data_IF_459173156701
#
_entry.id   IF_459173156701
#
_cell.length_a   1.000
_cell.length_b   1.000
_cell.length_c   1.000
_cell.angle_alpha   90.00
_cell.angle_beta   90.00
_cell.angle_gamma   90.00
#
_symmetry.space_group_name_H-M   'P 1'
#
loop_
_entity.id
_entity.type
_entity.pdbx_description
1 polymer ?
#
# COMPACT_ATOMS: atom_id res chain seq x y z
N UNK A 1 14.43 -13.94 -1.80
CA UNK A 1 15.55 -13.56 -2.87
C UNK A 1 14.90 -11.91 -2.81
N UNK A 2 16.20 -11.52 -3.97
CA UNK A 2 15.77 -9.63 -3.66
C UNK A 2 15.05 -9.67 -4.62
N UNK A 3 14.09 -9.13 -4.50
CA UNK A 3 12.71 -8.30 -5.15
C UNK A 3 13.69 -7.23 -5.70
N UNK A 4 14.33 -7.50 -7.13
CA UNK A 4 14.96 -6.20 -7.90
C UNK A 4 14.04 -6.00 -9.20
N UNK A 5 13.50 -4.84 -9.27
CA UNK A 5 13.04 -4.43 -10.07
C UNK A 5 11.38 -4.89 -10.54
N UNK A 6 10.61 -4.40 -11.22
CA UNK A 6 9.62 -5.06 -11.56
C UNK A 6 8.94 -6.25 -11.44
N UNK A 7 8.01 -6.78 -10.69
CA UNK A 7 7.76 -8.24 -10.44
C UNK A 7 7.00 -8.79 -12.10
N UNK A 8 6.69 -7.93 -12.92
CA UNK A 8 6.06 -8.20 -14.55
C UNK A 8 6.79 -7.01 -15.39
N UNK A 9 7.59 -7.91 -16.09
CA UNK A 9 8.25 -6.63 -16.89
C UNK A 9 6.93 -5.64 -17.50
N UNK A 10 6.06 -6.11 -17.63
CA UNK A 10 4.82 -5.37 -18.90
C UNK A 10 4.13 -4.68 -18.21
N UNK A 11 3.94 -4.78 -16.12
CA UNK A 11 3.19 -4.06 -15.71
C UNK A 11 4.20 -3.62 -14.10
N UNK A 12 4.69 -2.00 -14.19
CA UNK A 12 4.93 -1.61 -13.51
C UNK A 12 4.88 -1.87 -11.41
N UNK A 13 3.44 -2.11 -11.66
CA UNK A 13 2.78 -2.57 -10.11
C UNK A 13 2.04 -3.97 -9.95
N UNK A 14 2.21 -4.53 -8.78
CA UNK A 14 1.27 -5.82 -8.95
C UNK A 14 -0.77 -5.19 -8.75
N UNK A 15 -1.23 -5.59 -8.71
CA UNK A 15 -2.70 -5.87 -8.09
C UNK A 15 -2.88 -5.95 -6.90
N UNK A 16 -2.28 -5.67 -5.73
CA UNK A 16 -2.78 -5.87 -4.15
C UNK A 16 -1.63 -4.35 -3.42
N UNK A 17 -1.49 -3.95 -2.93
CA UNK A 17 -0.97 -3.59 -2.11
C UNK A 17 -1.17 -3.29 -0.32
N UNK A 18 0.29 -3.42 0.01
CA UNK A 18 -0.18 -3.79 1.67
C UNK A 18 -0.87 -2.46 2.26
N UNK A 19 -1.53 -2.45 3.36
CA UNK A 19 -1.94 -1.17 3.98
C UNK A 19 -1.60 -1.71 5.55
N UNK A 20 -0.45 -0.71 5.77
CA UNK A 20 -0.40 -0.90 7.54
C UNK A 20 -0.48 0.05 8.21
N UNK A 21 -1.07 -0.26 9.66
CA UNK A 21 -1.62 0.56 10.43
C UNK A 21 -0.52 0.75 11.89
N UNK A 22 0.24 2.04 11.36
CA UNK A 22 1.38 2.31 12.55
C UNK A 22 0.75 2.86 14.08
N UNK A 23 -0.52 3.57 13.99
CA UNK A 23 -0.65 4.33 15.11
C UNK A 23 -2.09 3.65 15.53
N UNK A 24 -2.80 4.34 16.50
CA UNK A 24 -3.79 3.93 16.99
C UNK A 24 -5.07 4.48 16.54
N UNK A 25 -6.05 3.20 15.79
CA UNK A 25 -7.47 4.49 15.27
C UNK A 25 -8.43 2.90 14.64
N UNK A 26 -9.72 3.65 15.59
CA UNK A 26 -10.68 2.75 15.33
C UNK A 26 -10.89 1.75 14.31
N UNK A 27 -11.32 0.67 14.27
CA UNK A 27 -11.87 -0.51 13.58
C UNK A 27 -12.87 0.23 12.76
N UNK A 28 -13.89 1.12 12.81
CA UNK A 28 -14.82 2.17 12.15
C UNK A 28 -13.39 2.91 11.30
N UNK A 29 -12.70 3.42 11.39
CA UNK A 29 -11.43 4.23 10.69
C UNK A 29 -11.16 3.55 9.80
N UNK A 30 -10.73 2.36 9.99
CA UNK A 30 -9.97 1.37 9.11
C UNK A 30 -10.86 1.31 8.24
N UNK A 31 -12.17 0.51 8.43
CA UNK A 31 -13.31 0.45 7.54
C UNK A 31 -13.33 1.47 6.40
N UNK A 32 -13.88 2.56 6.92
CA UNK A 32 -13.85 3.72 6.38
C UNK A 32 -12.41 4.13 5.09
N UNK A 33 -10.98 3.92 5.58
CA UNK A 33 -10.41 3.96 4.53
C UNK A 33 -10.23 3.05 3.48
N UNK A 34 -10.08 1.50 3.96
CA UNK A 34 -10.88 0.62 2.88
C UNK A 34 -11.66 1.26 1.85
N UNK A 35 -12.80 1.43 2.08
CA UNK A 35 -14.06 2.06 2.10
C UNK A 35 -13.98 3.00 1.09
N UNK A 36 -13.31 3.80 1.32
CA UNK A 36 -13.14 5.09 0.74
C UNK A 36 -11.91 5.03 -0.69
N UNK A 37 -10.81 4.25 -0.13
CA UNK A 37 -10.00 3.67 -1.40
C UNK A 37 -10.76 3.01 -2.14
N UNK A 38 -11.25 2.21 -2.09
CA UNK A 38 -12.19 0.90 -3.24
C UNK A 38 -13.26 2.04 -3.41
N UNK A 39 -13.46 3.12 -3.66
CA UNK A 39 -14.87 3.76 -4.27
C UNK A 39 -14.04 4.60 -5.10
N UNK A 40 -12.46 4.94 -4.41
CA UNK A 40 -11.93 5.95 -5.44
C UNK A 40 -10.98 5.62 -6.75
N UNK A 41 -10.85 4.14 -6.54
CA UNK A 41 -10.36 3.15 -7.20
C UNK A 41 -11.61 2.79 -8.64
N UNK A 42 -11.09 3.17 -9.66
CA UNK A 42 -12.31 3.51 -10.76
C UNK A 42 -12.91 1.89 -11.39
N UNK A 43 -11.85 0.75 -10.76
CA UNK A 43 -11.86 -0.57 -11.49
C UNK A 43 -12.50 -1.75 -10.33
N UNK A 44 -13.64 -1.30 -9.12
CA UNK A 44 -14.41 -2.24 -8.53
C UNK A 44 -13.49 -3.16 -7.73
N UNK A 45 -12.59 -3.05 -7.63
CA UNK A 45 -11.65 -4.13 -6.61
C UNK A 45 -10.81 -3.89 -5.41
N UNK A 46 -10.85 -4.55 -4.55
CA UNK A 46 -10.49 -4.49 -3.04
C UNK A 46 -9.04 -4.60 -3.42
N UNK A 47 -8.23 -2.90 -3.69
CA UNK A 47 -6.44 -3.14 -3.68
C UNK A 47 -6.03 -2.95 -2.45
N UNK A 48 -6.24 -2.79 -1.58
CA UNK A 48 -5.62 -2.52 -0.18
C UNK A 48 -5.66 -3.85 0.43
N UNK A 49 -4.53 -4.49 0.98
CA UNK A 49 -4.92 -5.59 1.91
C UNK A 49 -4.25 -4.97 3.30
N UNK A 50 -4.81 -5.10 4.43
CA UNK A 50 -4.56 -4.95 5.73
C UNK A 50 -3.38 -6.15 6.26
N UNK A 51 -2.95 -5.24 6.47
CA UNK A 51 -1.30 -6.22 6.45
C UNK A 51 -1.11 -6.53 7.76
N UNK A 52 -1.40 -7.97 8.38
CA UNK A 52 -1.56 -8.89 9.94
C UNK A 52 -0.38 -9.91 9.35
N UNK A 53 -0.80 -10.93 8.54
CA UNK A 53 0.08 -12.40 8.26
C UNK A 53 0.13 -12.53 6.83
N UNK A 54 1.40 -13.28 6.91
CA UNK A 54 1.32 -13.92 5.58
C UNK A 54 0.60 -14.87 4.82
N UNK A 55 -0.45 -15.48 5.88
CA UNK A 55 -1.30 -16.56 5.29
C UNK A 55 -2.90 -15.48 4.98
N UNK A 56 -2.72 -14.51 5.02
CA UNK A 56 -4.11 -13.59 4.40
C UNK A 56 -4.19 -12.81 3.40
N UNK A 57 -2.64 -12.68 3.01
CA UNK A 57 -1.84 -12.03 2.15
C UNK A 57 -2.97 -12.51 0.90
N UNK A 58 -3.51 -11.84 -0.16
CA UNK A 58 -3.70 -11.83 -1.70
C UNK A 58 -2.87 -12.59 -2.33
N UNK A 59 -3.30 -13.70 -2.73
CA UNK A 59 -2.98 -14.66 -3.87
C UNK A 59 -3.30 -15.14 -4.82
N UNK A 60 -2.73 -15.90 -6.12
CA UNK A 60 -3.54 -16.30 -7.46
C UNK A 60 -3.86 -17.83 -6.96
N UNK A 61 -5.46 -17.63 -7.44
CA UNK A 61 -6.23 -19.10 -6.93
C UNK A 61 -6.73 -19.30 -8.20
N UNK A 62 -6.42 -20.41 -9.30
CA UNK A 62 -6.29 -20.40 -10.63
C UNK A 62 -6.46 -19.37 -11.72
N UNK A 63 -7.17 -18.81 -12.59
CA UNK A 63 -7.14 -17.63 -12.66
C UNK A 63 -7.66 -16.56 -12.48
N UNK A 64 -7.95 -16.42 -10.91
CA UNK A 64 -8.69 -15.53 -10.29
C UNK A 64 -7.58 -14.82 -9.44
N UNK A 65 -7.60 -13.71 -8.99
CA UNK A 65 -6.68 -13.20 -7.50
C UNK A 65 -7.82 -13.12 -6.16
N UNK A 66 -7.33 -13.45 -5.33
CA UNK A 66 -8.14 -13.05 -4.29
C UNK A 66 -8.12 -11.56 -4.25
N UNK A 67 -9.28 -10.76 -3.58
CA UNK A 67 -9.44 -9.77 -3.67
C UNK A 67 -8.50 -9.45 -1.70
N UNK A 68 -8.41 -7.48 -1.86
CA UNK A 68 -7.43 -7.24 -0.64
C UNK A 68 -8.95 -7.13 0.75
N UNK A 69 -8.22 -6.46 1.53
CA UNK A 69 -9.35 -6.63 2.56
C UNK A 69 -10.55 -6.08 2.25
N UNK A 70 -11.67 -6.27 2.61
CA UNK A 70 -13.14 -6.03 2.17
C UNK A 70 -13.68 -5.81 3.72
N UNK A 71 -14.35 -4.81 4.17
CA UNK A 71 -14.54 -3.92 5.44
C UNK A 71 -15.97 -4.51 5.18
N UNK A 72 -16.61 -5.23 6.59
CA UNK A 72 -15.98 -4.72 8.11
C UNK A 72 -14.97 -5.83 8.70
N UNK A 73 -14.09 -5.03 8.93
CA UNK A 73 -13.03 -5.59 10.12
C UNK A 73 -13.17 -6.22 11.06
N UNK A 74 -12.91 -7.19 11.38
CA UNK A 74 -13.35 -7.99 13.39
C UNK A 74 -13.44 -6.54 14.36
N UNK A 75 -14.04 -6.18 15.14
CA UNK A 75 -14.07 -5.21 15.95
C UNK A 75 -12.71 -5.52 17.12
N UNK A 76 -12.35 -6.33 17.12
CA UNK A 76 -11.49 -6.61 17.59
C UNK A 76 -9.95 -7.04 17.51
N UNK A 77 -9.71 -6.57 16.06
CA UNK A 77 -8.87 -6.55 15.30
C UNK A 77 -7.78 -5.09 15.76
N UNK A 78 -6.46 -5.98 15.79
CA UNK A 78 -5.69 -5.12 16.50
C UNK A 78 -4.33 -4.91 15.40
N UNK A 79 -3.54 -4.02 14.73
CA UNK A 79 -2.81 -3.69 14.32
C UNK A 79 -1.20 -4.32 14.70
N UNK A 80 -0.73 -5.48 14.46
CA UNK A 80 0.32 -6.19 14.62
C UNK A 80 1.85 -4.92 14.43
N UNK A 81 1.55 -3.83 13.65
CA UNK A 81 2.34 -3.10 13.47
C UNK A 81 1.91 -1.61 14.60
N UNK A 82 1.28 -1.60 15.55
CA UNK A 82 0.55 -0.68 16.58
C UNK A 82 2.37 -0.16 16.67
N UNK A 83 2.91 1.19 16.68
CA UNK A 83 4.01 1.61 16.98
C UNK A 83 5.43 1.38 16.33
N UNK A 84 5.27 0.38 15.63
CA UNK A 84 6.22 0.03 14.53
C UNK A 84 6.17 1.34 13.33
N UNK A 85 7.90 1.20 12.90
CA UNK A 85 8.20 2.05 11.88
C UNK A 85 8.06 1.61 10.54
N UNK A 86 8.41 2.50 9.83
CA UNK A 86 8.43 2.06 8.40
C UNK A 86 9.26 1.23 7.47
N UNK A 87 10.91 0.95 8.78
CA UNK A 87 11.23 0.17 8.46
C UNK A 87 10.95 -1.25 8.63
N UNK A 88 10.17 -1.78 9.88
CA UNK A 88 9.74 -2.82 10.12
C UNK A 88 8.41 -3.20 9.15
N UNK A 89 7.92 -2.41 8.42
CA UNK A 89 6.77 -2.53 7.66
C UNK A 89 7.91 -3.29 6.54
N UNK A 90 8.76 -2.27 5.63
CA UNK A 90 9.61 -3.17 5.15
C UNK A 90 10.13 -4.59 5.34
N UNK A 91 10.81 -4.94 6.12
CA UNK A 91 11.38 -5.97 6.92
C UNK A 91 10.27 -7.22 6.75
N UNK A 92 8.48 -6.51 6.92
CA UNK A 92 7.38 -7.63 6.71
C UNK A 92 7.41 -7.88 4.87
N UNK A 93 7.68 -6.82 4.57
CA UNK A 93 7.39 -6.75 2.87
C UNK A 93 8.82 -7.68 2.26
N UNK A 94 9.48 -7.35 2.34
CA UNK A 94 11.42 -8.82 2.25
C UNK A 94 10.71 -9.82 2.39
N UNK A 95 9.83 -10.31 3.48
CA UNK A 95 9.17 -11.57 3.63
C UNK A 95 8.00 -12.34 2.84
N UNK A 96 7.19 -11.53 2.50
CA UNK A 96 6.22 -11.50 1.78
C UNK A 96 6.26 -13.04 0.53
N UNK A 97 5.71 -13.81 0.50
CA UNK A 97 6.34 -15.29 -0.28
C UNK A 97 5.41 -14.71 -1.68
N UNK A 98 6.44 -15.77 -2.77
CA UNK A 98 6.39 -15.44 -4.11
C UNK A 98 4.71 -15.76 -4.93
N UNK A 99 4.14 -16.59 -4.02
CA UNK A 99 2.38 -16.63 -4.73
C UNK A 99 1.59 -15.25 -4.28
N UNK A 100 1.96 -14.69 -3.49
CA UNK A 100 1.38 -13.34 -3.29
C UNK A 100 1.27 -12.58 -4.68
N UNK A 101 0.05 -11.99 -4.41
CA UNK A 101 -0.08 -10.69 -5.31
C UNK A 101 0.05 -9.65 -5.05
N UNK A 102 0.68 -9.53 -4.06
CA UNK A 102 0.64 -7.84 -3.31
C UNK A 102 2.15 -7.73 -3.72
N UNK A 103 1.80 -6.40 -4.22
CA UNK A 103 3.14 -5.54 -4.70
C UNK A 103 4.43 -5.56 -3.83
N UNK A 104 5.40 -5.84 -4.14
CA UNK A 104 6.52 -6.23 -3.03
C UNK A 104 7.21 -4.83 -3.00
N UNK A 105 7.04 -3.46 -3.75
CA UNK A 105 7.62 -2.38 -3.84
C UNK A 105 6.92 -1.27 -3.30
N UNK A 106 5.66 -1.37 -3.57
CA UNK A 106 4.92 0.05 -3.36
C UNK A 106 3.77 -0.57 -2.00
N UNK A 107 3.58 0.47 -0.83
CA UNK A 107 2.48 -0.12 0.33
C UNK A 107 2.27 1.19 0.89
N UNK A 108 0.85 1.08 1.68
CA UNK A 108 0.39 2.33 2.39
C UNK A 108 0.63 2.35 3.48
N UNK A 109 0.90 3.12 3.95
CA UNK A 109 0.74 3.28 5.66
C UNK A 109 -0.09 4.19 6.36
N UNK A 110 -0.91 3.92 7.32
CA UNK A 110 -1.75 4.87 8.44
C UNK A 110 -0.41 5.34 9.38
N UNK A 111 -0.27 6.53 9.60
CA UNK A 111 0.64 7.17 10.40
C UNK A 111 0.26 8.26 11.34
N UNK A 112 1.27 8.62 11.93
CA UNK A 112 0.78 9.91 12.70
C UNK A 112 0.39 11.52 11.68
N UNK A 113 0.41 10.88 10.14
CA UNK A 113 -0.61 12.08 9.71
C UNK A 113 -2.07 12.08 9.35
N UNK A 114 -2.52 10.42 9.53
CA UNK A 114 -3.76 10.01 9.42
C UNK A 114 -4.28 10.97 10.37
N UNK A 115 -4.14 11.00 11.56
CA UNK A 115 -4.26 11.67 12.98
C UNK A 115 -4.70 13.39 12.58
N UNK A 116 -3.59 14.02 12.29
CA UNK A 116 -3.58 15.38 12.04
C UNK A 116 -4.61 15.59 11.20
N UNK A 117 -4.56 15.00 9.96
CA UNK A 117 -5.20 15.44 8.54
C UNK A 117 -5.62 14.56 7.44
N UNK A 118 -6.04 13.09 8.37
CA UNK A 118 -6.90 11.78 7.45
C UNK A 118 -5.99 11.66 5.97
N UNK A 119 -4.78 11.88 5.90
CA UNK A 119 -4.20 11.41 4.79
C UNK A 119 -2.92 10.35 5.06
N UNK A 120 -3.15 9.34 3.91
CA UNK A 120 -1.98 8.19 4.26
C UNK A 120 -0.87 8.53 3.50
N UNK A 121 0.35 7.82 3.45
CA UNK A 121 1.28 7.65 3.06
C UNK A 121 1.66 6.30 2.33
N UNK A 122 1.48 6.80 1.64
CA UNK A 122 2.12 5.71 -0.16
C UNK A 122 3.80 6.09 0.23
N UNK A 123 4.29 4.56 0.15
CA UNK A 123 5.99 4.02 -0.21
C UNK A 123 6.22 3.32 -0.92
N UNK A 124 7.63 3.54 -1.04
CA UNK A 124 8.14 2.59 -2.39
C UNK A 124 9.66 2.33 -2.13
N UNK A 125 9.75 0.79 -1.80
CA UNK A 125 11.49 0.71 -1.57
C UNK A 125 12.02 0.17 -3.12
N UNK A 126 12.89 0.63 -2.97
CA UNK A 126 14.09 0.88 -3.96
C UNK A 126 14.20 1.76 -4.92
N UNK A 127 15.02 2.35 -5.67
CA UNK A 127 15.37 3.53 -6.64
C UNK A 127 14.03 3.57 -7.65
N UNK A 128 14.24 4.41 -8.67
CA UNK A 128 13.69 4.42 -9.96
C UNK A 128 13.13 3.52 -10.61
N UNK A 129 14.20 2.75 -10.81
CA UNK A 129 14.17 1.33 -11.34
C UNK A 129 13.89 -0.29 -10.37
N UNK A 130 13.15 0.46 -9.18
CA UNK A 130 12.65 -0.46 -8.23
C UNK A 130 14.15 -1.43 -7.70
N UNK A 131 14.88 -0.85 -7.46
CA UNK A 131 16.44 -1.53 -7.15
C UNK A 131 16.82 -1.18 -5.83
N UNK A 132 17.39 -2.00 -4.93
CA UNK A 132 17.86 -1.99 -3.46
C UNK A 132 16.83 -1.61 -2.72
N UNK A 133 17.18 -0.88 -1.68
CA UNK A 133 16.48 -1.01 -0.38
C UNK A 133 16.21 0.46 0.42
N UNK A 134 15.95 1.25 -0.22
CA UNK A 134 16.22 3.03 0.80
C UNK A 134 14.48 3.17 -0.07
N UNK A 135 13.85 3.75 0.96
CA UNK A 135 12.17 4.44 1.26
C UNK A 135 12.22 5.23 1.29
N UNK A 136 11.39 5.74 -0.09
CA UNK A 136 10.81 6.77 -0.10
C UNK A 136 9.52 6.83 0.33
N UNK A 137 8.52 7.79 0.46
CA UNK A 137 7.78 8.48 1.23
C UNK A 137 6.65 9.31 0.62
N UNK A 138 5.53 9.13 0.20
CA UNK A 138 4.86 10.47 -0.71
C UNK A 138 3.36 10.55 0.45
N UNK A 139 2.77 11.89 0.59
CA UNK A 139 1.20 11.86 1.44
C UNK A 139 0.42 11.89 0.19
N UNK A 140 -0.68 11.01 0.58
CA UNK A 140 -1.72 10.84 -0.16
C UNK A 140 -3.04 10.74 0.56
N UNK A 141 -3.88 11.25 -0.20
CA UNK A 141 -5.36 11.12 0.61
C UNK A 141 -5.82 9.90 0.03
N UNK A 142 -7.26 9.09 1.10
CA UNK A 142 -7.36 7.82 1.00
C UNK A 142 -7.52 7.31 0.03
N UNK A 143 -8.67 8.71 -0.39
CA UNK A 143 -9.26 8.32 -1.59
C UNK A 143 -8.55 8.01 -2.69
N UNK A 144 -7.63 8.68 -3.10
CA UNK A 144 -6.74 8.64 -4.29
C UNK A 144 -5.24 7.52 -4.36
N UNK A 145 -5.19 6.94 -2.88
CA UNK A 145 -4.05 5.91 -2.48
C UNK A 145 -4.29 4.45 -3.36
N UNK A 146 -5.41 4.20 -3.75
CA UNK A 146 -5.31 2.48 -4.60
C UNK A 146 -4.86 3.08 -5.88
N UNK A 147 -6.04 4.47 -6.01
CA UNK A 147 -5.67 5.01 -7.75
C UNK A 147 -4.27 5.23 -8.12
N UNK A 148 -3.76 6.01 -7.40
CA UNK A 148 -2.42 6.39 -7.54
C UNK A 148 -1.15 5.50 -7.74
N UNK A 149 -1.37 3.87 -6.95
CA UNK A 149 -0.59 3.17 -6.97
C UNK A 149 -0.50 1.89 -8.30
N UNK A 150 -2.16 1.91 -8.64
CA UNK A 150 -2.15 1.22 -10.16
C UNK A 150 -1.98 1.88 -10.95
N UNK A 151 -2.20 3.26 -11.01
CA UNK A 151 -1.67 4.00 -12.26
C UNK A 151 -0.12 4.43 -12.32
N UNK A 152 0.29 3.24 -11.66
CA UNK A 152 1.96 4.06 -11.48
C UNK A 152 2.42 3.13 -12.87
N UNK A 153 3.00 3.99 -13.74
CA UNK A 153 4.30 3.67 -14.61
C UNK A 153 5.60 3.78 -14.90
N UNK A 154 6.20 3.34 -15.68
CA UNK A 154 7.60 3.74 -15.31
C UNK A 154 7.82 5.25 -14.96
N UNK A 155 8.84 5.59 -14.16
CA UNK A 155 9.32 7.19 -14.23
C UNK A 155 7.91 7.95 -12.92
N UNK A 156 6.49 7.55 -13.11
CA UNK A 156 5.52 8.39 -12.52
C UNK A 156 5.73 8.08 -10.43
N UNK A 157 6.49 7.40 -10.30
CA UNK A 157 6.73 7.78 -8.70
C UNK A 157 7.46 9.09 -9.32
N UNK A 158 8.85 9.61 -9.43
CA UNK A 158 9.29 10.60 -9.63
C UNK A 158 8.40 11.87 -10.24
N UNK A 159 7.43 11.93 -11.04
CA UNK A 159 6.50 12.76 -11.74
C UNK A 159 5.92 13.30 -10.36
N UNK A 160 5.32 12.07 -9.31
CA UNK A 160 4.13 12.68 -8.48
C UNK A 160 5.53 13.56 -7.75
N UNK A 161 6.34 13.02 -7.07
CA UNK A 161 7.23 14.04 -6.41
C UNK A 161 7.67 14.71 -6.39
N UNK A 162 8.02 15.08 -7.75
CA UNK A 162 8.17 16.50 -8.31
C UNK A 162 7.13 17.48 -7.86
N UNK A 163 5.66 17.10 -8.08
CA UNK A 163 4.53 17.88 -7.84
C UNK A 163 4.15 18.23 -6.63
N UNK A 164 4.44 17.19 -5.72
CA UNK A 164 4.36 17.15 -4.44
C UNK A 164 5.66 18.15 -3.77
N UNK A 165 7.02 18.07 -4.02
CA UNK A 165 7.55 18.61 -3.92
C UNK A 165 7.64 20.67 -4.36
N UNK A 166 7.00 20.62 -5.60
CA UNK A 166 6.81 21.76 -5.99
C UNK A 166 5.36 22.58 -5.38
N UNK A 167 4.91 22.24 -4.52
CA UNK A 167 3.72 22.22 -3.30
C UNK A 167 2.18 22.14 -3.73
N UNK A 168 2.46 21.03 -4.47
CA UNK A 168 0.79 21.32 -4.90
C UNK A 168 0.07 20.02 -3.73
N UNK A 169 -1.09 20.12 -3.81
CA UNK A 169 -1.29 19.85 -2.65
C UNK A 169 -1.00 17.68 -2.77
N UNK A 170 -1.28 17.55 -1.35
CA UNK A 170 -1.07 16.07 -1.55
C UNK A 170 -2.39 15.16 -2.22
N UNK A 171 -1.75 14.29 -2.94
CA UNK A 171 -2.27 13.66 -4.39
C UNK A 171 -3.88 13.10 -3.73
#
# INVERSE_FOLDING_TARGET
MTHEGPRDATSWTDVHFALFVLVDISTDQINQILQTSYSGASLGSWNLWLATSYTNAPRKQGDQYTDGTKPPVPKDWNSPFLGKSIPDAVEFMEGLPDESTVDWHHFVIVGEDYLKSGIVNLCRIGDEELKGKEVDVLPCSVEHASLTLMGLEPHGWEEIRSNVEDGFSPI
#
